data_IF_999269714339
#
_entry.id   IF_999269714339
#
_cell.length_a   1.000
_cell.length_b   1.000
_cell.length_c   1.000
_cell.angle_alpha   90.00
_cell.angle_beta   90.00
_cell.angle_gamma   90.00
#
_symmetry.space_group_name_H-M   'P 1'
#
loop_
_entity.id
_entity.type
_entity.pdbx_description
1 polymer ?
#
# COMPACT_ATOMS: atom_id res chain seq x y z
N UNK A 1 -5.55 12.90 -15.64
CA UNK A 1 -4.69 11.67 -14.76
C UNK A 1 -5.08 11.89 -13.44
N UNK A 2 -6.37 10.50 -12.83
CA UNK A 2 -6.92 10.84 -11.66
C UNK A 2 -6.19 9.58 -11.15
N UNK A 3 -5.35 9.72 -9.87
CA UNK A 3 -4.92 9.20 -9.13
C UNK A 3 -5.82 8.63 -7.96
N UNK A 4 -6.61 7.29 -8.11
CA UNK A 4 -8.22 7.00 -7.67
C UNK A 4 -7.53 6.53 -6.26
N UNK A 5 -6.50 6.09 -6.07
CA UNK A 5 -5.72 5.12 -4.93
C UNK A 5 -5.16 5.24 -4.51
N UNK A 6 -4.64 6.65 -4.24
CA UNK A 6 -3.78 7.64 -2.83
C UNK A 6 -2.48 7.55 -3.15
N UNK A 7 -1.91 6.41 -3.33
CA UNK A 7 -0.40 6.11 -3.00
C UNK A 7 0.57 7.23 -4.41
N UNK A 8 1.33 7.81 -3.25
CA UNK A 8 2.32 8.76 -4.28
C UNK A 8 3.04 7.94 -5.38
N UNK A 9 3.40 8.12 -6.51
CA UNK A 9 3.51 7.35 -7.99
C UNK A 9 5.06 7.25 -8.05
N UNK A 10 6.07 8.11 -7.30
CA UNK A 10 7.46 8.29 -7.68
C UNK A 10 8.10 8.57 -6.72
N UNK A 11 8.37 6.97 -5.87
CA UNK A 11 9.38 7.30 -4.67
C UNK A 11 10.38 6.48 -5.43
N UNK A 12 11.77 7.01 -5.82
CA UNK A 12 12.66 6.15 -5.75
C UNK A 12 13.08 4.91 -4.95
N UNK A 13 12.83 5.30 -3.74
CA UNK A 13 12.84 4.05 -2.39
C UNK A 13 12.44 2.80 -2.54
N UNK A 14 11.57 2.65 -3.53
CA UNK A 14 10.23 1.88 -2.85
C UNK A 14 10.46 0.85 -4.57
N UNK A 15 11.73 0.38 -5.08
CA UNK A 15 12.08 -0.31 -6.41
C UNK A 15 12.26 -1.92 -5.63
N UNK A 16 12.41 -2.81 -6.59
CA UNK A 16 11.10 -2.58 -7.56
C UNK A 16 9.10 -3.21 -7.32
N UNK A 17 8.77 -1.73 -7.72
CA UNK A 17 7.04 -2.22 -6.85
C UNK A 17 6.27 -1.93 -8.02
N UNK A 18 5.30 -2.20 -8.34
CA UNK A 18 3.81 -2.06 -8.71
C UNK A 18 3.35 -0.58 -8.74
N UNK A 19 3.78 0.28 -7.66
CA UNK A 19 2.90 1.66 -7.65
C UNK A 19 4.06 2.32 -7.40
N UNK A 20 5.40 2.06 -8.32
CA UNK A 20 6.13 2.81 -8.77
C UNK A 20 6.50 3.21 -10.65
N UNK A 21 5.75 4.09 -11.06
CA UNK A 21 5.44 4.51 -12.59
C UNK A 21 6.98 3.77 -13.23
N UNK A 22 8.09 4.01 -12.71
CA UNK A 22 9.17 3.85 -13.59
C UNK A 22 10.06 2.07 -13.03
N UNK A 23 9.21 1.58 -12.27
CA UNK A 23 9.48 0.04 -12.47
C UNK A 23 8.65 -0.57 -13.12
N UNK A 24 9.27 -1.91 -13.41
CA UNK A 24 8.70 -2.82 -14.80
C UNK A 24 9.04 -3.75 -13.91
N UNK A 25 7.85 -4.47 -12.77
CA UNK A 25 8.12 -5.58 -11.93
C UNK A 25 7.25 -6.31 -13.04
N UNK A 26 7.97 -7.72 -12.90
CA UNK A 26 6.77 -8.98 -13.60
C UNK A 26 6.31 -9.90 -12.32
N UNK A 27 6.60 -9.22 -11.36
CA UNK A 27 6.18 -10.30 -9.88
C UNK A 27 6.14 -9.02 -9.03
N UNK A 28 4.60 -9.30 -7.61
CA UNK A 28 4.44 -8.30 -6.71
C UNK A 28 5.70 -8.85 -5.66
N UNK A 29 6.73 -8.04 -4.93
CA UNK A 29 7.23 -7.75 -3.94
C UNK A 29 6.54 -8.00 -2.64
N UNK A 30 7.15 -7.68 -1.33
CA UNK A 30 7.11 -8.02 -0.24
C UNK A 30 5.73 -6.67 -0.20
N UNK A 31 6.85 -5.98 -0.35
CA UNK A 31 5.86 -4.36 0.08
C UNK A 31 4.95 -4.00 -0.86
N UNK A 32 4.55 -4.37 -2.07
CA UNK A 32 3.30 -4.32 -3.06
C UNK A 32 2.19 -5.22 -2.01
N UNK A 33 2.29 -6.13 -1.99
CA UNK A 33 1.39 -7.36 -1.14
C UNK A 33 1.11 -6.52 0.07
N UNK A 34 1.89 -6.08 0.92
CA UNK A 34 1.44 -5.51 1.96
C UNK A 34 0.66 -4.08 1.53
N UNK A 35 1.08 -3.29 1.00
CA UNK A 35 0.48 -2.30 0.39
C UNK A 35 -1.10 -2.75 0.17
N UNK A 36 -1.27 -3.46 -0.75
CA UNK A 36 -2.11 -3.82 -1.53
C UNK A 36 -3.22 -4.16 -0.46
N UNK A 37 -2.64 -5.13 0.27
CA UNK A 37 -3.36 -5.87 1.29
C UNK A 37 -4.30 -5.17 2.51
N UNK A 38 -3.16 -3.94 2.66
CA UNK A 38 -3.46 -2.83 3.75
C UNK A 38 -5.06 -1.64 2.85
N UNK A 39 -4.22 -1.85 1.39
CA UNK A 39 -5.10 -0.75 1.47
C UNK A 39 -7.03 -1.35 1.12
N UNK A 40 -6.87 -2.58 1.02
CA UNK A 40 -8.32 -3.04 0.59
C UNK A 40 -8.85 -4.20 2.01
N UNK A 41 -7.80 -3.80 3.17
CA UNK A 41 -8.70 -4.32 4.00
C UNK A 41 -9.74 -3.78 4.73
N UNK A 42 -10.83 -4.49 4.95
CA UNK A 42 -12.20 -4.41 5.48
C UNK A 42 -12.16 -2.68 6.58
N UNK A 43 -11.19 -2.86 7.77
CA UNK A 43 -11.45 -2.31 8.29
C UNK A 43 -11.01 -0.53 8.02
N UNK A 44 -10.62 -0.23 6.81
CA UNK A 44 -10.01 0.65 5.82
C UNK A 44 -11.31 1.21 4.80
N UNK A 45 -12.50 1.28 5.38
CA UNK A 45 -13.53 1.96 4.32
C UNK A 45 -13.21 2.62 3.31
N UNK A 46 -13.87 3.12 2.32
CA UNK A 46 -13.92 4.58 1.38
C UNK A 46 -14.36 5.65 2.16
N UNK A 47 -13.73 7.11 2.33
CA UNK A 47 -14.14 7.94 2.98
C UNK A 47 -13.69 8.05 3.89
N UNK A 48 -12.89 7.52 4.83
CA UNK A 48 -12.37 7.53 6.56
C UNK A 48 -11.58 8.70 6.15
N UNK A 49 -11.34 9.52 7.59
CA UNK A 49 -10.36 10.73 7.12
C UNK A 49 -9.36 10.48 7.58
N UNK A 50 -8.27 11.32 6.84
CA UNK A 50 -6.96 10.55 6.69
C UNK A 50 -6.02 10.37 7.62
N UNK A 51 -6.21 10.90 9.02
CA UNK A 51 -5.37 10.80 10.39
C UNK A 51 -6.29 8.99 10.85
N UNK A 52 -6.92 8.69 10.49
CA UNK A 52 -7.67 7.66 11.28
C UNK A 52 -7.39 6.58 10.28
N UNK A 53 -7.29 6.83 8.71
CA UNK A 53 -7.14 5.72 8.13
C UNK A 53 -5.68 5.88 8.17
N UNK A 54 -4.57 6.47 8.56
CA UNK A 54 -3.14 6.10 8.78
C UNK A 54 -3.30 5.34 10.03
N UNK A 55 -3.99 5.36 11.33
CA UNK A 55 -3.92 4.83 12.23
C UNK A 55 -4.41 3.27 11.83
N UNK A 56 -5.22 3.12 11.18
CA UNK A 56 -5.18 1.55 10.72
C UNK A 56 -5.10 1.21 9.87
N UNK A 57 -4.31 1.88 9.30
CA UNK A 57 -3.35 1.56 8.13
C UNK A 57 -1.60 1.23 8.82
N UNK A 58 -1.78 1.41 9.60
CA UNK A 58 -0.28 1.11 10.36
C UNK A 58 -0.50 0.32 11.06
N UNK A 59 -1.58 -0.40 11.98
CA UNK A 59 -2.06 -1.41 12.60
C UNK A 59 -1.84 -2.57 11.14
N UNK A 60 -2.56 -2.58 10.31
CA UNK A 60 -2.60 -3.32 9.79
C UNK A 60 -1.55 -3.63 8.63
N UNK A 61 -0.74 -2.94 8.78
CA UNK A 61 0.54 -3.68 7.79
C UNK A 61 1.54 -3.94 8.74
N UNK A 62 1.28 -3.48 10.23
CA UNK A 62 2.16 -4.53 11.13
C UNK A 62 1.66 -5.68 11.11
N UNK A 63 0.58 -6.18 11.30
CA UNK A 63 0.10 -7.12 11.38
C UNK A 63 0.36 -8.01 10.17
N UNK A 64 -0.06 -7.58 8.85
CA UNK A 64 0.75 -8.19 7.80
C UNK A 64 1.85 -8.68 7.79
N UNK A 65 2.53 -7.49 7.95
CA UNK A 65 4.17 -7.90 7.86
C UNK A 65 4.35 -9.35 8.43
N UNK A 66 4.37 -8.99 10.21
CA UNK A 66 4.50 -9.88 11.24
C UNK A 66 3.70 -11.36 10.49
N UNK A 67 2.85 -11.36 9.77
CA UNK A 67 2.27 -12.76 9.13
C UNK A 67 2.61 -12.97 7.69
N UNK A 68 3.53 -12.83 6.83
CA UNK A 68 4.33 -12.70 6.29
C UNK A 68 5.65 -13.54 6.23
N UNK A 69 6.03 -15.06 5.78
CA UNK A 69 7.22 -15.17 5.63
C UNK A 69 8.43 -15.34 5.61
#
# INVERSE_FOLDING_TARGET
MTQTLGLPNDSDLIKPSIFNNRSQPTRLNRTDKILLRALYDPRLAAGTPKKHALGIARKVIAEIDAKLP
#
